data_IF_029904315522
#
_entry.id   IF_029904315522
#
_cell.length_a   1.000
_cell.length_b   1.000
_cell.length_c   1.000
_cell.angle_alpha   90.00
_cell.angle_beta   90.00
_cell.angle_gamma   90.00
#
_symmetry.space_group_name_H-M   'P 1'
#
loop_
_entity.id
_entity.type
_entity.pdbx_description
1 polymer ?
#
# COMPACT_ATOMS: atom_id res chain seq x y z
N UNK A 1 4.53 -23.14 -27.58
CA UNK A 1 4.57 -21.91 -26.86
C UNK A 1 5.92 -21.40 -26.64
N UNK A 2 6.10 -20.05 -26.41
CA UNK A 2 7.48 -19.91 -26.32
C UNK A 2 7.65 -19.88 -24.79
N UNK A 3 9.01 -19.58 -24.47
CA UNK A 3 9.85 -19.58 -23.32
C UNK A 3 8.95 -18.48 -22.34
N UNK A 4 8.72 -18.78 -20.89
CA UNK A 4 8.20 -17.56 -20.37
C UNK A 4 6.59 -16.82 -20.79
N UNK A 5 6.21 -18.02 -21.61
CA UNK A 5 4.83 -18.00 -21.30
C UNK A 5 4.20 -18.08 -20.08
N UNK A 6 3.12 -17.58 -20.07
CA UNK A 6 2.47 -17.73 -18.41
C UNK A 6 1.37 -18.43 -19.04
N UNK A 7 1.39 -19.75 -18.47
CA UNK A 7 0.40 -20.93 -19.19
C UNK A 7 -1.21 -19.97 -18.70
N UNK A 8 -2.39 -20.54 -19.42
CA UNK A 8 -3.65 -19.83 -18.83
C UNK A 8 -4.76 -21.25 -19.24
N UNK A 9 -5.73 -21.16 -18.96
CA UNK A 9 -6.21 -22.82 -19.57
C UNK A 9 -6.23 -23.38 -20.78
N UNK A 10 -6.68 -22.46 -21.35
CA UNK A 10 -6.51 -23.05 -22.73
C UNK A 10 -4.99 -23.47 -23.30
N UNK A 11 -4.35 -23.02 -22.87
CA UNK A 11 -2.48 -23.50 -23.43
C UNK A 11 -2.80 -25.30 -22.47
N UNK A 12 -3.29 -25.34 -21.63
CA UNK A 12 -3.40 -26.58 -20.92
C UNK A 12 -3.71 -27.70 -22.08
N UNK A 13 -4.95 -26.78 -22.60
CA UNK A 13 -5.94 -28.03 -23.72
C UNK A 13 -4.72 -28.09 -24.84
N UNK A 14 -4.00 -27.02 -24.63
CA UNK A 14 -3.35 -27.37 -26.14
C UNK A 14 -2.32 -27.98 -26.02
N UNK A 15 -1.09 -27.80 -24.70
CA UNK A 15 -0.25 -29.13 -24.35
C UNK A 15 -0.52 -30.67 -24.58
N UNK A 16 -2.15 -30.75 -24.03
CA UNK A 16 -2.36 -32.18 -23.41
C UNK A 16 -3.38 -32.22 -25.26
N UNK A 17 -3.75 -31.85 -26.04
CA UNK A 17 -4.25 -31.48 -27.27
C UNK A 17 -2.89 -32.42 -28.37
N UNK A 18 -1.42 -31.99 -28.05
CA UNK A 18 -0.40 -32.41 -28.90
C UNK A 18 0.09 -33.57 -28.30
N UNK A 19 -0.52 -34.24 -27.30
CA UNK A 19 -0.07 -35.42 -26.66
C UNK A 19 1.62 -35.35 -25.53
N UNK A 20 1.78 -34.12 -25.02
CA UNK A 20 2.48 -34.23 -23.78
C UNK A 20 1.83 -33.69 -22.43
N UNK A 21 1.73 -34.93 -21.88
CA UNK A 21 1.22 -34.87 -20.41
C UNK A 21 1.90 -34.01 -19.04
N UNK A 22 3.15 -33.41 -19.69
CA UNK A 22 4.33 -32.90 -18.67
C UNK A 22 4.93 -31.44 -19.79
N UNK A 23 5.22 -30.91 -18.89
CA UNK A 23 5.57 -29.36 -18.95
C UNK A 23 6.45 -29.11 -18.25
N UNK A 24 7.83 -28.00 -18.03
CA UNK A 24 8.80 -27.71 -17.61
C UNK A 24 8.30 -26.38 -17.45
N UNK A 25 8.25 -26.23 -15.64
CA UNK A 25 7.74 -24.80 -15.54
C UNK A 25 8.42 -24.11 -14.46
N UNK A 26 8.47 -22.85 -14.51
CA UNK A 26 9.37 -22.25 -13.10
C UNK A 26 8.91 -22.78 -11.85
N UNK A 27 9.25 -23.14 -10.46
CA UNK A 27 8.91 -23.16 -9.50
C UNK A 27 8.74 -22.32 -9.31
N UNK A 28 6.74 -22.06 -7.95
CA UNK A 28 7.03 -20.68 -7.29
C UNK A 28 7.33 -20.62 -6.44
N UNK A 29 8.09 -19.81 -6.05
CA UNK A 29 9.19 -19.10 -5.12
C UNK A 29 8.58 -19.21 -3.51
N UNK A 30 8.75 -19.99 -2.50
CA UNK A 30 8.81 -19.97 -1.45
C UNK A 30 9.11 -18.76 -0.26
N UNK A 31 8.07 -17.91 0.04
CA UNK A 31 8.52 -17.07 1.23
C UNK A 31 8.19 -17.30 2.07
N UNK A 32 8.75 -17.20 3.22
CA UNK A 32 8.73 -16.83 4.75
C UNK A 32 8.57 -15.94 5.22
N UNK A 33 7.40 -15.21 6.00
CA UNK A 33 7.33 -14.27 6.74
C UNK A 33 7.30 -14.32 8.22
N UNK A 34 8.30 -13.39 8.65
CA UNK A 34 8.20 -13.71 10.56
C UNK A 34 8.00 -12.54 11.16
N UNK A 35 6.80 -12.32 11.46
CA UNK A 35 6.81 -11.34 12.11
C UNK A 35 7.64 -11.24 13.57
N UNK A 36 8.11 -9.97 14.17
CA UNK A 36 8.74 -9.93 15.73
C UNK A 36 8.06 -8.65 16.17
N UNK A 37 8.16 -9.00 17.65
CA UNK A 37 7.52 -7.91 18.16
C UNK A 37 7.06 -8.58 20.11
N UNK A 38 7.34 -7.72 20.73
CA UNK A 38 7.00 -8.52 22.19
C UNK A 38 5.09 -8.08 22.56
N UNK A 39 5.35 -7.46 21.69
CA UNK A 39 3.72 -6.17 21.62
C UNK A 39 2.98 -7.34 21.25
N UNK A 40 3.58 -7.70 19.55
CA UNK A 40 1.82 -8.15 19.07
C UNK A 40 1.31 -9.35 19.53
N UNK A 41 0.41 -9.37 18.99
CA UNK A 41 -0.64 -10.89 19.49
C UNK A 41 -1.38 -11.00 18.32
N UNK A 42 -1.80 -12.23 18.01
CA UNK A 42 -2.76 -12.54 16.61
C UNK A 42 -3.89 -11.96 16.48
N UNK A 43 -4.46 -11.78 15.62
CA UNK A 43 -5.52 -11.58 15.22
C UNK A 43 -6.70 -12.16 15.78
N UNK A 44 -7.71 -11.90 16.29
CA UNK A 44 -8.69 -12.57 17.36
C UNK A 44 -8.24 -12.53 18.53
N UNK A 45 -7.26 -12.53 19.13
CA UNK A 45 -6.86 -12.19 20.66
C UNK A 45 -7.64 -11.00 21.40
N UNK A 46 -7.93 -11.52 23.08
CA UNK A 46 -7.83 -10.18 23.67
C UNK A 46 -7.00 -9.38 23.66
N UNK A 47 -7.20 -7.89 23.20
CA UNK A 47 -6.58 -7.25 23.62
C UNK A 47 -6.45 -6.62 24.98
N UNK A 48 -5.10 -6.21 25.45
CA UNK A 48 -4.73 -5.59 26.12
C UNK A 48 -4.29 -4.13 26.16
N UNK A 49 -3.99 -3.18 27.22
CA UNK A 49 -3.44 -2.19 27.52
C UNK A 49 -1.86 -2.22 26.64
N UNK A 50 -1.03 -1.75 25.18
CA UNK A 50 0.53 -1.94 24.86
C UNK A 50 0.00 -2.93 24.15
N UNK A 51 -0.77 -3.78 23.29
CA UNK A 51 -1.34 -4.45 22.62
C UNK A 51 -0.68 -4.55 21.42
N UNK A 52 -0.92 -5.05 20.17
CA UNK A 52 -1.09 -4.38 18.94
C UNK A 52 -1.15 -5.75 17.87
N UNK A 53 -1.82 -5.47 17.74
CA UNK A 53 -2.65 -6.94 16.38
C UNK A 53 -1.91 -6.94 15.33
N UNK A 54 -1.25 -7.97 15.06
CA UNK A 54 0.07 -8.58 14.10
C UNK A 54 -1.43 -8.77 12.89
N UNK A 55 -1.12 -7.94 11.56
CA UNK A 55 -1.93 -8.50 10.48
C UNK A 55 -0.90 -8.17 9.39
N UNK A 56 0.33 -7.67 9.98
CA UNK A 56 1.28 -7.00 8.24
C UNK A 56 1.81 -8.65 7.62
N UNK A 57 1.80 -9.57 8.30
CA UNK A 57 2.28 -10.75 7.97
C UNK A 57 0.79 -11.48 7.10
N UNK A 58 -0.48 -10.90 7.34
CA UNK A 58 -1.36 -11.57 6.55
C UNK A 58 -1.24 -10.69 5.12
N UNK A 59 -1.07 -9.23 5.38
CA UNK A 59 -1.27 -8.15 3.87
C UNK A 59 -0.23 -8.83 2.86
N UNK A 60 1.36 -8.97 3.53
CA UNK A 60 2.56 -9.84 2.74
C UNK A 60 1.88 -11.05 2.13
N UNK A 61 1.52 -11.86 2.63
CA UNK A 61 1.36 -13.51 2.26
C UNK A 61 0.24 -13.52 1.55
N UNK A 62 -0.84 -12.17 1.51
CA UNK A 62 -1.97 -12.16 0.33
C UNK A 62 -1.09 -11.54 -0.86
N UNK A 63 -0.16 -10.71 -0.45
CA UNK A 63 0.32 -9.80 -1.62
C UNK A 63 1.63 -11.17 -2.76
N UNK A 64 2.71 -11.97 -1.47
CA UNK A 64 3.55 -12.81 -2.36
C UNK A 64 2.30 -13.78 -3.13
N UNK A 65 1.23 -14.60 -2.93
CA UNK A 65 0.25 -15.15 -3.56
C UNK A 65 -0.49 -14.17 -4.56
N UNK A 66 -0.67 -13.36 -4.41
CA UNK A 66 -0.56 -12.69 -5.71
C UNK A 66 0.03 -12.06 -6.77
N UNK A 67 1.69 -12.53 -6.19
CA UNK A 67 2.43 -12.03 -7.03
C UNK A 67 2.81 -13.61 -7.68
N UNK A 68 2.72 -14.43 -7.15
CA UNK A 68 2.99 -16.19 -7.63
C UNK A 68 3.99 -16.76 -7.12
N UNK A 69 4.09 -16.34 -5.66
CA UNK A 69 4.91 -17.07 -4.40
C UNK A 69 3.60 -17.59 -3.54
N UNK A 70 4.78 -18.78 -2.97
CA UNK A 70 4.16 -19.43 -1.77
C UNK A 70 4.42 -18.62 -0.56
N UNK A 71 3.35 -18.38 0.14
CA UNK A 71 3.66 -17.73 1.35
C UNK A 71 3.51 -18.64 2.79
N UNK A 72 4.48 -18.49 3.92
CA UNK A 72 4.65 -19.23 5.00
C UNK A 72 4.75 -18.25 5.50
N UNK A 73 3.78 -17.94 6.85
CA UNK A 73 3.19 -16.90 8.34
C UNK A 73 4.05 -17.93 9.18
N UNK A 74 5.10 -17.54 9.85
CA UNK A 74 5.42 -18.05 10.94
C UNK A 74 5.01 -17.07 11.76
N UNK A 75 4.96 -18.14 13.33
CA UNK A 75 4.32 -17.93 14.48
C UNK A 75 4.81 -16.38 14.96
N UNK A 76 4.53 -15.14 15.39
CA UNK A 76 5.02 -14.29 16.54
C UNK A 76 6.21 -14.28 17.11
N UNK A 77 7.48 -14.11 16.77
CA UNK A 77 8.67 -14.27 17.69
C UNK A 77 8.81 -13.17 18.57
N UNK A 78 8.81 -13.35 19.64
CA UNK A 78 9.31 -12.63 20.80
C UNK A 78 10.74 -11.63 20.20
N UNK A 79 10.60 -10.22 20.51
CA UNK A 79 12.27 -9.59 20.61
C UNK A 79 13.27 -10.30 21.59
N UNK A 80 13.37 -10.96 21.03
CA UNK A 80 14.69 -11.91 21.63
C UNK A 80 15.77 -12.63 20.36
N UNK A 81 16.64 -11.61 20.35
CA UNK A 81 17.79 -11.83 19.24
C UNK A 81 18.39 -13.36 18.92
N UNK A 82 18.52 -14.23 20.17
CA UNK A 82 18.80 -15.64 19.50
C UNK A 82 17.34 -16.68 18.86
N UNK A 83 16.41 -16.43 19.35
CA UNK A 83 15.13 -16.49 18.95
C UNK A 83 15.18 -16.25 18.02
N UNK A 84 15.04 -15.20 17.32
CA UNK A 84 15.18 -14.40 15.65
C UNK A 84 15.98 -15.27 15.15
N UNK A 85 17.49 -14.99 14.98
CA UNK A 85 18.18 -16.35 14.49
C UNK A 85 18.41 -17.35 14.43
N UNK A 86 17.01 -18.41 15.50
CA UNK A 86 17.12 -19.37 15.08
C UNK A 86 15.80 -19.33 14.02
N UNK A 87 14.77 -19.04 13.83
CA UNK A 87 13.47 -18.67 12.97
C UNK A 87 14.13 -18.51 12.07
N UNK A 88 15.20 -17.37 11.65
CA UNK A 88 15.58 -17.43 10.19
C UNK A 88 16.46 -17.97 9.54
N UNK A 89 16.94 -18.69 10.32
CA UNK A 89 18.15 -19.81 10.83
C UNK A 89 17.25 -20.90 9.48
N UNK A 90 15.82 -21.43 10.26
CA UNK A 90 15.24 -22.75 9.75
C UNK A 90 14.39 -22.23 8.48
N UNK A 91 13.92 -21.11 8.45
CA UNK A 91 13.02 -20.43 7.36
C UNK A 91 14.16 -20.36 6.53
N UNK A 92 15.69 -20.44 6.47
CA UNK A 92 16.32 -19.97 4.72
C UNK A 92 16.51 -21.07 4.83
N UNK A 93 16.30 -22.05 5.36
CA UNK A 93 16.52 -23.66 4.85
C UNK A 93 15.89 -23.94 4.07
N UNK A 94 14.73 -23.71 4.16
CA UNK A 94 13.56 -24.35 3.52
C UNK A 94 12.68 -23.63 2.67
N UNK A 95 13.11 -22.19 2.54
CA UNK A 95 12.63 -20.63 1.56
C UNK A 95 13.36 -20.19 0.86
N UNK A 96 12.82 -19.40 -0.17
CA UNK A 96 13.70 -18.74 -1.10
C UNK A 96 14.21 -17.60 -0.87
N UNK A 97 12.91 -16.64 0.09
CA UNK A 97 13.10 -15.18 0.58
C UNK A 97 12.63 -15.27 1.80
N UNK A 98 13.09 -14.35 2.87
CA UNK A 98 12.42 -14.34 3.92
C UNK A 98 12.25 -13.14 4.03
N UNK A 99 11.12 -12.46 4.60
CA UNK A 99 10.51 -11.39 5.24
C UNK A 99 10.77 -11.59 7.08
N UNK A 100 11.48 -10.52 7.12
CA UNK A 100 11.40 -10.24 8.42
C UNK A 100 11.13 -9.10 9.17
N UNK A 101 9.46 -9.19 9.59
CA UNK A 101 8.96 -8.10 9.85
C UNK A 101 8.79 -7.70 11.24
N UNK A 102 9.84 -6.48 11.36
CA UNK A 102 9.91 -6.08 12.85
C UNK A 102 8.38 -5.05 13.11
N UNK A 103 8.37 -5.45 14.56
CA UNK A 103 7.88 -4.38 15.56
C UNK A 103 7.84 -2.98 15.28
N UNK A 104 6.66 -2.16 15.50
CA UNK A 104 6.96 -0.45 15.52
C UNK A 104 8.09 -0.24 16.08
N UNK A 105 9.25 0.06 15.85
CA UNK A 105 10.43 0.70 15.99
C UNK A 105 10.23 1.78 16.97
N UNK A 106 9.29 2.07 17.92
CA UNK A 106 9.32 2.54 19.07
C UNK A 106 10.61 2.33 20.28
N UNK A 107 10.63 0.98 19.91
CA UNK A 107 11.98 0.27 20.69
C UNK A 107 13.54 0.81 20.07
N UNK A 108 14.14 0.90 21.17
CA UNK A 108 15.94 1.42 20.49
C UNK A 108 16.75 -0.14 20.32
N UNK A 109 16.08 -1.00 19.45
CA UNK A 109 16.49 -2.31 19.36
C UNK A 109 16.32 -2.90 18.28
N UNK A 110 16.48 -2.44 16.76
CA UNK A 110 16.31 -2.87 16.02
C UNK A 110 16.93 -4.04 16.03
N UNK A 111 16.49 -5.46 16.24
CA UNK A 111 17.40 -6.62 16.13
C UNK A 111 17.83 -7.04 14.47
N UNK A 112 16.90 -6.19 13.62
CA UNK A 112 16.85 -6.71 11.92
C UNK A 112 18.47 -7.01 11.39
N UNK A 113 18.65 -5.51 11.93
CA UNK A 113 20.16 -5.44 10.84
C UNK A 113 21.53 -6.56 11.92
N UNK A 114 21.32 -6.81 13.21
CA UNK A 114 21.90 -7.73 14.10
C UNK A 114 21.81 -8.45 13.43
N UNK A 115 20.42 -9.40 13.07
CA UNK A 115 20.35 -10.78 13.09
C UNK A 115 20.56 -11.04 11.17
N UNK A 116 20.96 -10.37 10.52
CA UNK A 116 21.25 -10.56 9.31
C UNK A 116 22.58 -10.28 9.05
N UNK A 117 23.60 -9.42 10.09
CA UNK A 117 25.04 -9.51 10.46
C UNK A 117 25.55 -10.94 11.07
N UNK A 118 24.68 -11.10 11.50
CA UNK A 118 25.19 -12.79 12.44
C UNK A 118 24.56 -13.92 11.67
N UNK A 119 23.99 -13.87 10.23
CA UNK A 119 23.55 -15.10 9.79
C UNK A 119 24.29 -14.50 8.44
N UNK A 120 24.71 -13.91 7.59
CA UNK A 120 25.07 -13.51 6.54
C UNK A 120 25.62 -11.67 6.57
N UNK A 121 25.35 -11.60 4.76
CA UNK A 121 25.66 -10.25 4.77
C UNK A 121 24.35 -9.01 5.18
N UNK A 122 24.69 -7.94 5.26
CA UNK A 122 24.07 -6.53 5.13
C UNK A 122 24.27 -5.90 4.57
N UNK A 123 23.52 -5.95 2.97
CA UNK A 123 23.79 -4.93 1.96
C UNK A 123 23.21 -3.43 1.66
N UNK A 124 22.00 -3.23 2.74
CA UNK A 124 21.63 -1.74 2.72
C UNK A 124 20.91 -1.87 3.89
N UNK A 125 21.21 -0.67 5.03
CA UNK A 125 20.75 -0.50 5.78
C UNK A 125 19.74 1.10 5.91
N UNK A 126 18.58 1.06 5.39
CA UNK A 126 17.28 1.88 4.87
C UNK A 126 17.66 2.53 3.85
N UNK A 127 16.49 2.62 3.15
CA UNK A 127 16.26 3.19 1.67
C UNK A 127 15.67 4.45 1.58
N UNK A 128 15.99 5.42 0.61
CA UNK A 128 15.14 7.01 0.61
C UNK A 128 14.24 6.74 -0.17
N UNK A 129 13.34 6.25 0.57
CA UNK A 129 11.47 5.96 0.35
C UNK A 129 10.83 6.13 1.25
N UNK A 130 9.72 6.95 1.58
CA UNK A 130 9.06 6.99 2.38
C UNK A 130 6.89 7.07 1.37
N UNK A 131 6.66 6.18 3.05
CA UNK A 131 6.82 5.41 4.12
C UNK A 131 7.84 4.21 3.76
N UNK A 132 8.55 3.67 4.71
CA UNK A 132 9.64 2.40 4.30
C UNK A 132 10.68 3.31 4.54
N UNK A 133 11.09 4.38 4.70
CA UNK A 133 12.53 4.18 5.10
C UNK A 133 13.47 3.50 5.89
N UNK A 134 13.43 2.50 6.63
CA UNK A 134 13.57 1.49 7.78
C UNK A 134 13.74 0.30 6.81
N UNK A 135 13.87 -0.44 6.10
CA UNK A 135 13.89 -1.49 4.90
C UNK A 135 15.07 -1.95 4.82
N UNK A 136 15.69 -2.65 5.59
CA UNK A 136 16.93 -3.88 5.37
C UNK A 136 17.16 -4.74 4.47
N UNK A 137 18.10 -4.56 3.37
CA UNK A 137 18.49 -5.74 2.87
C UNK A 137 19.34 -6.70 3.11
N UNK A 138 19.95 -7.65 2.85
CA UNK A 138 20.99 -8.44 3.07
C UNK A 138 20.51 -10.24 2.43
N UNK A 139 21.45 -10.92 2.73
CA UNK A 139 22.06 -12.08 2.24
C UNK A 139 22.27 -13.20 3.31
N UNK A 140 21.68 -14.01 3.32
CA UNK A 140 21.69 -15.03 4.86
C UNK A 140 22.49 -16.24 3.99
N UNK A 141 23.48 -16.60 4.64
CA UNK A 141 24.65 -18.07 4.25
C UNK A 141 23.94 -19.04 4.90
N UNK A 142 23.90 -19.86 4.27
CA UNK A 142 23.65 -21.44 4.82
C UNK A 142 24.86 -22.39 4.83
N UNK A 143 24.43 -22.48 6.26
CA UNK A 143 25.56 -22.96 6.42
C UNK A 143 26.29 -24.48 6.39
N UNK A 144 25.49 -24.89 5.43
CA UNK A 144 26.21 -26.99 4.88
C UNK A 144 25.92 -26.25 3.83
N UNK A 145 26.14 -25.46 3.39
CA UNK A 145 26.16 -25.22 1.27
C UNK A 145 26.40 -23.68 1.07
N UNK A 146 27.23 -23.31 -0.53
CA UNK A 146 27.01 -22.31 -0.15
C UNK A 146 26.16 -21.32 -1.38
N UNK A 147 24.91 -21.82 -1.09
CA UNK A 147 23.75 -20.80 -0.96
C UNK A 147 23.59 -20.09 -0.18
N UNK A 148 23.19 -18.88 -1.03
CA UNK A 148 22.55 -17.20 0.15
C UNK A 148 21.02 -17.45 -0.39
N UNK A 149 20.61 -16.54 0.46
CA UNK A 149 19.18 -16.13 0.50
C UNK A 149 18.76 -14.99 0.92
N UNK A 150 18.00 -14.87 0.26
CA UNK A 150 18.43 -12.70 0.11
C UNK A 150 16.91 -12.78 1.75
N UNK A 151 17.01 -11.63 2.23
CA UNK A 151 16.33 -11.43 3.64
C UNK A 151 15.96 -10.21 3.08
N UNK A 152 14.82 -9.53 3.54
CA UNK A 152 14.13 -8.57 3.72
C UNK A 152 14.19 -7.67 4.95
N UNK A 153 14.19 -7.14 5.68
CA UNK A 153 13.77 -6.53 6.62
C UNK A 153 12.51 -5.42 6.75
N UNK A 154 11.70 -5.93 6.98
CA UNK A 154 10.44 -5.09 6.55
C UNK A 154 9.93 -4.33 7.86
N UNK A 155 9.52 -2.72 7.33
CA UNK A 155 9.25 -2.20 8.72
C UNK A 155 7.50 -2.06 9.13
N UNK A 156 7.83 -2.08 11.11
CA UNK A 156 6.55 -2.86 11.20
C UNK A 156 5.62 -1.73 11.06
N UNK A 157 5.19 -0.81 11.06
CA UNK A 157 4.35 0.34 10.43
C UNK A 157 3.62 -0.44 8.90
N UNK A 158 2.12 -0.82 9.31
CA UNK A 158 1.17 -1.26 7.84
C UNK A 158 1.32 -0.97 6.66
N UNK A 159 1.58 0.22 6.46
CA UNK A 159 1.69 0.89 5.38
C UNK A 159 3.13 1.27 4.41
N UNK A 160 3.93 1.02 5.55
CA UNK A 160 5.87 0.87 5.32
C UNK A 160 5.81 -0.71 4.41
N UNK A 161 5.05 -1.59 5.58
CA UNK A 161 5.42 -3.26 5.43
C UNK A 161 4.41 -3.35 3.94
N UNK A 162 3.43 -2.84 3.65
CA UNK A 162 2.73 -3.14 2.35
C UNK A 162 3.44 -2.78 1.17
N UNK A 163 3.89 -1.19 1.11
CA UNK A 163 4.84 -0.91 0.03
C UNK A 163 6.09 -1.54 0.05
N UNK A 164 6.52 -1.73 1.11
CA UNK A 164 7.95 -2.47 1.11
C UNK A 164 7.84 -3.71 -0.21
N UNK A 165 6.58 -4.48 -0.15
CA UNK A 165 6.24 -5.50 -0.34
C UNK A 165 6.14 -5.60 -2.29
N UNK A 166 5.40 -4.37 -2.40
CA UNK A 166 5.27 -3.86 -3.66
C UNK A 166 6.96 -3.43 -4.43
N UNK A 167 7.57 -2.85 -3.66
CA UNK A 167 8.81 -2.24 -4.08
C UNK A 167 9.90 -3.08 -4.25
N UNK A 168 9.87 -4.02 -3.26
CA UNK A 168 11.21 -4.90 -3.50
C UNK A 168 10.48 -5.98 -3.35
N UNK A 169 9.29 -6.78 -2.93
CA UNK A 169 9.32 -8.01 -3.16
C UNK A 169 8.92 -8.90 -4.19
N UNK A 170 7.78 -7.58 -4.94
CA UNK A 170 7.29 -8.35 -6.38
C UNK A 170 8.09 -8.51 -7.29
N UNK A 171 9.36 -7.22 -7.53
CA UNK A 171 10.32 -7.54 -8.61
C UNK A 171 11.31 -8.48 -8.44
N UNK A 172 11.59 -8.79 -7.19
CA UNK A 172 12.19 -10.27 -6.91
C UNK A 172 11.42 -11.69 -7.54
N UNK A 173 10.29 -11.67 -6.96
CA UNK A 173 9.48 -12.75 -7.31
C UNK A 173 9.46 -12.50 -8.95
N UNK A 174 8.54 -11.64 -9.79
CA UNK A 174 8.62 -11.08 -11.05
C UNK A 174 9.64 -11.63 -11.64
N UNK A 175 11.23 -11.51 -11.24
CA UNK A 175 12.05 -11.88 -11.90
C UNK A 175 12.43 -13.61 -12.04
N UNK A 176 12.10 -13.95 -11.09
CA UNK A 176 12.49 -15.77 -10.68
C UNK A 176 11.16 -16.38 -11.08
N UNK A 177 9.66 -15.53 -11.52
CA UNK A 177 9.76 -16.29 -12.16
C UNK A 177 9.47 -16.03 -13.47
N UNK A 178 10.33 -15.29 -14.07
CA UNK A 178 10.38 -15.10 -15.96
C UNK A 178 9.57 -13.63 -16.23
N UNK A 179 9.07 -13.08 -15.46
CA UNK A 179 8.22 -11.90 -15.99
C UNK A 179 8.50 -10.78 -15.14
N UNK A 180 7.80 -9.71 -16.50
CA UNK A 180 7.99 -8.34 -15.80
C UNK A 180 7.53 -8.03 -14.46
N UNK A 181 7.60 -7.22 -13.58
CA UNK A 181 6.92 -6.98 -12.52
C UNK A 181 5.24 -6.46 -13.17
N UNK A 182 4.61 -6.50 -12.34
CA UNK A 182 3.25 -6.27 -12.28
C UNK A 182 3.42 -4.05 -12.85
N UNK A 183 3.09 -3.94 -14.16
CA UNK A 183 2.75 -2.84 -14.30
C UNK A 183 1.45 -2.16 -14.05
N UNK A 184 1.17 -1.74 -13.24
CA UNK A 184 0.32 -0.86 -12.37
C UNK A 184 -0.68 0.01 -13.75
N UNK A 185 -2.01 -0.21 -14.14
CA UNK A 185 -2.38 0.73 -15.28
C UNK A 185 -1.73 2.33 -14.44
N UNK A 186 -1.78 3.19 -15.32
CA UNK A 186 -1.26 4.46 -15.04
C UNK A 186 -2.61 5.39 -15.36
N UNK A 187 -2.77 6.95 -14.48
CA UNK A 187 -3.68 7.55 -15.40
C UNK A 187 -3.17 9.27 -15.05
N UNK A 188 -3.07 9.78 -15.96
CA UNK A 188 -3.29 11.77 -15.61
C UNK A 188 -3.96 12.05 -14.48
N UNK A 189 -3.69 12.76 -13.57
CA UNK A 189 -4.64 13.36 -13.09
C UNK A 189 -3.85 14.83 -13.03
N UNK A 190 -4.84 15.43 -12.08
CA UNK A 190 -4.80 16.86 -11.23
C UNK A 190 -4.57 17.14 -10.14
N UNK A 191 -3.59 17.55 -9.17
CA UNK A 191 -3.87 17.47 -7.83
C UNK A 191 -4.26 18.16 -7.20
N UNK A 192 -5.57 18.01 -6.28
CA UNK A 192 -6.53 18.85 -5.40
C UNK A 192 -5.82 19.99 -4.91
N UNK A 193 -4.78 19.48 -3.95
CA UNK A 193 -4.15 20.66 -3.18
C UNK A 193 -3.32 20.49 -3.15
N UNK A 194 -1.85 22.05 -2.76
CA UNK A 194 -0.90 21.50 -1.96
C UNK A 194 -0.42 20.47 -1.31
N UNK A 195 0.85 19.77 -1.48
CA UNK A 195 1.66 18.64 -0.48
C UNK A 195 2.84 18.99 -0.46
N UNK A 196 3.57 19.37 0.65
CA UNK A 196 4.72 19.19 1.13
C UNK A 196 5.54 17.90 0.78
N UNK A 197 6.78 17.86 0.24
CA UNK A 197 7.57 16.87 0.57
C UNK A 197 8.97 17.17 0.69
N UNK A 198 9.34 16.47 1.83
CA UNK A 198 10.76 16.37 2.42
C UNK A 198 11.88 16.17 1.18
N UNK A 199 12.74 16.88 0.97
CA UNK A 199 13.75 16.29 -0.08
C UNK A 199 13.97 15.11 0.52
N UNK A 200 14.91 13.70 -0.55
CA UNK A 200 15.77 12.54 -0.01
C UNK A 200 15.44 12.08 -0.03
N UNK A 201 13.96 11.48 -0.23
CA UNK A 201 13.20 10.63 -0.25
C UNK A 201 12.19 10.37 -1.47
N UNK A 202 12.13 9.77 -1.83
CA UNK A 202 11.13 9.41 -3.00
C UNK A 202 9.54 8.96 -1.85
N UNK A 203 8.32 10.01 -2.18
CA UNK A 203 7.37 9.90 -1.36
C UNK A 203 6.66 8.92 -2.16
N UNK A 204 5.97 8.35 -1.80
CA UNK A 204 4.84 6.98 -1.92
C UNK A 204 3.45 7.97 -1.59
N UNK A 205 2.88 8.46 -2.29
CA UNK A 205 1.76 9.17 -1.20
C UNK A 205 0.54 8.80 -2.52
N UNK A 206 -0.64 8.16 -1.50
CA UNK A 206 -1.90 7.76 -1.49
C UNK A 206 -2.46 8.77 -2.07
N UNK A 207 -3.86 8.56 -3.06
CA UNK A 207 -4.72 9.25 -3.20
C UNK A 207 -5.61 8.75 -3.55
N UNK A 208 -7.43 8.86 -3.15
CA UNK A 208 -8.44 8.69 -3.91
C UNK A 208 -8.05 9.57 -5.36
N UNK A 209 -8.87 8.99 -6.44
CA UNK A 209 -8.96 9.55 -7.45
C UNK A 209 -10.09 9.07 -8.34
N UNK A 210 -10.98 10.14 -9.04
CA UNK A 210 -12.37 10.44 -9.61
C UNK A 210 -12.13 11.49 -10.49
N UNK A 211 -13.33 10.89 -11.61
CA UNK A 211 -13.71 12.33 -13.00
C UNK A 211 -15.15 12.89 -12.37
N UNK A 212 -14.26 14.66 -12.49
CA UNK A 212 -15.84 15.28 -12.28
C UNK A 212 -15.68 16.02 -13.54
N UNK A 213 -16.98 16.33 -14.13
CA UNK A 213 -16.89 16.55 -15.56
C UNK A 213 -15.78 15.90 -16.38
N UNK A 214 -15.12 17.23 -17.20
CA UNK A 214 -13.86 16.46 -17.82
C UNK A 214 -12.59 16.38 -17.18
N UNK A 215 -12.28 16.59 -16.21
CA UNK A 215 -11.11 16.66 -15.13
C UNK A 215 -10.99 15.04 -14.25
N UNK A 216 -9.73 15.04 -14.61
CA UNK A 216 -9.59 13.93 -13.42
C UNK A 216 -8.66 13.97 -12.43
N UNK A 217 -8.78 14.01 -10.86
CA UNK A 217 -9.07 14.55 -9.94
C UNK A 217 -8.24 13.73 -8.54
N UNK A 218 -6.73 13.87 -8.54
CA UNK A 218 -6.52 13.20 -7.71
C UNK A 218 -6.19 13.80 -5.97
N UNK A 219 -6.52 13.27 -4.84
CA UNK A 219 -6.72 14.11 -3.76
C UNK A 219 -6.08 13.28 -2.70
N UNK A 220 -5.17 13.54 -2.22
CA UNK A 220 -3.98 13.19 -1.19
C UNK A 220 -4.63 12.81 -0.15
N UNK A 221 -4.86 11.56 0.33
CA UNK A 221 -5.17 10.86 1.77
C UNK A 221 -4.12 11.10 2.63
N UNK A 222 -4.70 10.65 4.21
CA UNK A 222 -3.74 10.74 5.13
C UNK A 222 -2.38 10.33 4.84
N UNK A 223 -0.74 10.93 5.37
CA UNK A 223 0.34 9.93 4.92
C UNK A 223 0.96 9.18 6.26
N UNK A 224 0.61 9.38 6.97
CA UNK A 224 0.67 8.58 8.35
C UNK A 224 1.08 6.66 8.17
N UNK A 225 1.89 6.36 8.17
CA UNK A 225 2.60 4.75 8.11
C UNK A 225 2.30 3.97 9.05
N UNK A 226 1.28 4.28 9.79
CA UNK A 226 0.18 3.51 10.90
C UNK A 226 -1.11 3.27 10.64
N UNK A 227 -1.49 4.31 9.30
CA UNK A 227 -2.93 4.56 8.93
C UNK A 227 -3.28 3.37 7.66
N UNK A 228 -3.40 1.95 7.89
CA UNK A 228 -3.65 0.87 7.03
C UNK A 228 -5.10 1.24 5.91
N UNK A 229 -5.90 2.01 6.68
CA UNK A 229 -6.78 2.53 5.95
C UNK A 229 -7.20 3.66 5.12
N UNK A 230 -6.37 4.16 5.02
CA UNK A 230 -4.98 5.04 3.81
C UNK A 230 -5.21 4.24 2.69
N UNK A 231 -4.67 3.23 2.55
CA UNK A 231 -4.11 2.20 1.70
C UNK A 231 -5.76 1.58 1.44
N UNK A 232 -6.02 0.99 1.99
CA UNK A 232 -8.31 0.63 1.82
C UNK A 232 -8.82 1.83 0.85
N UNK A 233 -9.05 2.69 1.31
CA UNK A 233 -9.18 4.13 0.63
C UNK A 233 -8.15 4.47 -0.78
N UNK A 234 -7.07 4.25 -0.81
CA UNK A 234 -6.77 4.32 -2.11
C UNK A 234 -7.19 4.21 -2.95
N UNK A 235 -6.48 4.70 -4.34
CA UNK A 235 -6.98 4.66 -5.75
C UNK A 235 -6.20 4.06 -6.13
N UNK A 236 -4.79 4.58 -5.85
CA UNK A 236 -3.45 5.16 -6.29
C UNK A 236 -2.27 5.43 -5.50
N UNK A 237 -1.28 5.80 -6.25
CA UNK A 237 -0.34 6.29 -5.73
C UNK A 237 0.24 7.05 -6.44
N UNK A 238 0.63 8.04 -6.14
CA UNK A 238 1.46 9.32 -6.63
C UNK A 238 3.02 9.57 -5.99
N UNK A 239 4.00 8.71 -6.94
CA UNK A 239 5.36 8.81 -6.56
C UNK A 239 5.49 10.58 -7.06
N UNK A 240 6.40 10.89 -5.46
CA UNK A 240 6.88 11.90 -5.58
C UNK A 240 8.87 11.79 -5.41
N UNK A 241 9.07 12.47 -6.61
CA UNK A 241 10.82 12.39 -6.50
C UNK A 241 11.85 12.86 -5.62
N UNK A 242 12.24 12.48 -5.02
CA UNK A 242 13.48 12.75 -3.95
C UNK A 242 13.89 14.15 -4.10
N UNK A 243 14.18 14.34 -5.05
CA UNK A 243 14.42 16.06 -5.24
C UNK A 243 13.58 17.27 -5.73
N UNK A 244 12.09 17.02 -5.18
CA UNK A 244 11.36 17.79 -5.51
C UNK A 244 11.01 18.21 -3.77
N UNK A 245 10.38 19.23 -3.65
CA UNK A 245 9.84 20.03 -2.18
C UNK A 245 8.65 19.31 -1.94
N UNK A 246 7.39 18.96 -3.11
CA UNK A 246 5.94 18.49 -3.45
C UNK A 246 5.50 18.95 -4.63
N UNK A 247 4.34 18.98 -4.22
CA UNK A 247 3.33 19.51 -5.57
C UNK A 247 2.26 20.47 -5.46
N UNK A 248 2.27 21.62 -6.48
CA UNK A 248 1.11 22.12 -6.11
C UNK A 248 -0.36 21.75 -6.60
N UNK A 249 -1.19 22.68 -6.02
CA UNK A 249 -2.39 22.44 -6.15
C UNK A 249 -2.67 23.06 -7.91
N UNK A 250 -2.92 21.68 -8.32
CA UNK A 250 -3.50 21.85 -9.78
C UNK A 250 -2.45 21.38 -10.94
N UNK A 251 -1.48 21.04 -10.22
CA UNK A 251 -0.10 20.24 -10.89
C UNK A 251 -0.76 18.77 -11.49
N UNK A 252 0.20 18.44 -12.98
CA UNK A 252 -0.63 17.45 -13.70
C UNK A 252 0.31 16.29 -12.52
N UNK A 253 0.03 14.65 -12.44
CA UNK A 253 0.73 13.99 -11.65
C UNK A 253 0.10 12.84 -12.46
N UNK A 254 1.27 11.39 -12.59
CA UNK A 254 1.14 10.33 -13.07
C UNK A 254 0.68 9.52 -11.60
N UNK A 255 -0.83 8.74 -11.83
CA UNK A 255 -1.43 8.06 -10.31
C UNK A 255 -1.01 6.46 -10.97
N UNK A 256 -0.03 5.66 -10.53
CA UNK A 256 -0.26 4.40 -10.66
C UNK A 256 -1.49 3.53 -9.47
N UNK A 257 -2.14 2.94 -10.65
CA UNK A 257 -3.54 2.66 -10.08
C UNK A 257 -3.91 1.46 -9.54
N UNK A 258 -4.59 1.52 -8.04
CA UNK A 258 -4.98 0.43 -7.76
C UNK A 258 -6.32 -0.65 -8.21
N UNK A 259 -6.66 0.59 -8.69
CA UNK A 259 -8.10 0.31 -9.56
C UNK A 259 -8.00 0.11 -10.92
N UNK A 260 -9.11 -0.18 -11.37
CA UNK A 260 -9.08 -0.11 -13.23
C UNK A 260 -9.55 1.43 -13.57
N UNK A 261 -9.08 1.58 -14.77
CA UNK A 261 -9.77 3.19 -14.83
C UNK A 261 -11.21 3.15 -15.35
N UNK A 262 -11.96 2.01 -15.51
CA UNK A 262 -13.33 2.08 -15.70
C UNK A 262 -13.85 2.64 -14.54
N UNK A 263 -13.53 1.81 -13.21
CA UNK A 263 -13.81 2.10 -11.85
C UNK A 263 -13.99 3.44 -11.21
N UNK A 264 -12.41 4.24 -12.06
CA UNK A 264 -12.32 5.86 -11.95
C UNK A 264 -13.42 6.78 -12.58
N UNK A 265 -13.36 6.06 -13.37
CA UNK A 265 -14.80 6.90 -14.08
C UNK A 265 -16.03 6.88 -13.62
N UNK A 266 -16.38 5.94 -12.84
CA UNK A 266 -17.44 5.59 -12.60
C UNK A 266 -17.96 5.84 -10.44
N UNK A 267 -16.32 7.09 -10.54
CA UNK A 267 -16.80 7.33 -8.94
C UNK A 267 -17.32 8.66 -9.16
N UNK A 268 -18.02 8.88 -7.75
CA UNK A 268 -18.80 10.14 -7.21
C UNK A 268 -17.67 10.16 -6.11
N UNK A 269 -17.26 11.51 -6.72
CA UNK A 269 -15.92 12.27 -5.53
C UNK A 269 -16.77 13.00 -4.51
N UNK A 270 -16.76 12.37 -3.16
CA UNK A 270 -16.82 13.23 -2.45
C UNK A 270 -15.76 14.21 -1.57
N UNK A 271 -15.19 15.37 -1.68
CA UNK A 271 -13.85 15.75 -0.49
C UNK A 271 -14.64 17.07 0.23
N UNK A 272 -14.28 16.82 1.40
CA UNK A 272 -14.86 17.69 2.64
C UNK A 272 -14.93 17.45 4.43
N UNK A 273 -15.34 17.73 4.97
CA UNK A 273 -15.53 16.52 6.40
C UNK A 273 -16.20 15.31 6.14
N UNK A 274 -15.66 14.34 7.45
CA UNK A 274 -16.43 13.11 7.10
C UNK A 274 -17.04 12.84 8.29
N UNK A 275 -18.13 12.34 7.95
CA UNK A 275 -18.85 10.62 8.67
C UNK A 275 -19.62 10.02 8.41
N UNK A 276 -19.68 9.21 9.23
CA UNK A 276 -20.28 7.77 9.29
C UNK A 276 -20.83 7.51 8.54
N UNK A 277 -21.56 8.51 7.90
CA UNK A 277 -23.26 8.35 6.87
C UNK A 277 -22.58 8.42 5.75
N UNK A 278 -21.48 8.50 5.39
CA UNK A 278 -20.51 8.66 3.95
C UNK A 278 -19.93 7.44 4.06
N UNK A 279 -19.65 6.55 5.03
CA UNK A 279 -19.68 5.39 4.61
C UNK A 279 -20.57 4.53 4.16
N UNK A 280 -21.72 4.80 5.07
CA UNK A 280 -23.15 3.96 4.87
C UNK A 280 -23.87 4.74 3.35
N UNK A 281 -23.38 5.83 2.82
CA UNK A 281 -23.90 6.26 1.57
C UNK A 281 -22.98 5.39 0.29
N UNK A 282 -21.65 4.85 0.84
CA UNK A 282 -20.82 4.37 -0.07
C UNK A 282 -21.05 3.13 0.03
N UNK A 283 -21.70 1.90 0.71
CA UNK A 283 -22.42 1.03 0.78
C UNK A 283 -23.44 0.53 0.29
N UNK A 284 -24.45 1.63 0.47
CA UNK A 284 -26.00 1.58 -0.56
C UNK A 284 -25.90 2.08 -2.24
N UNK A 285 -24.69 2.89 -2.39
CA UNK A 285 -24.37 3.41 -4.02
C UNK A 285 -23.85 1.57 -4.44
N UNK A 286 -22.59 1.18 -3.53
CA UNK A 286 -22.56 0.04 -4.15
C UNK A 286 -23.27 -1.12 -4.53
N UNK A 287 -24.54 -1.28 -3.14
CA UNK A 287 -25.43 -2.56 -3.66
C UNK A 287 -26.25 -2.03 -4.74
N UNK A 288 -26.72 -0.45 -4.69
CA UNK A 288 -27.64 -0.28 -6.13
C UNK A 288 -27.36 0.29 -7.62
N UNK A 289 -25.83 0.27 -7.50
CA UNK A 289 -25.10 1.12 -8.57
C UNK A 289 -23.68 -0.03 -8.95
N UNK A 290 -23.60 0.55 -10.20
CA UNK A 290 -22.03 -0.03 -10.57
C UNK A 290 -21.36 1.04 -10.20
N UNK A 291 -21.50 2.22 -9.21
CA UNK A 291 -20.84 3.29 -9.04
C UNK A 291 -20.36 3.53 -7.58
N UNK A 292 -19.48 4.09 -7.20
CA UNK A 292 -18.34 3.85 -6.01
C UNK A 292 -18.45 5.67 -5.47
N UNK A 293 -18.50 5.71 -4.20
CA UNK A 293 -18.10 6.78 -3.36
C UNK A 293 -16.09 6.76 -3.20
N UNK A 294 -16.03 8.03 -3.57
CA UNK A 294 -14.70 8.26 -3.59
C UNK A 294 -13.99 9.27 -2.60
N UNK A 295 -14.02 9.27 -1.54
CA UNK A 295 -14.45 10.31 -0.05
C UNK A 295 -12.51 10.55 0.38
N UNK A 296 -12.51 11.99 0.03
CA UNK A 296 -11.44 12.44 0.63
C UNK A 296 -11.75 13.27 1.54
N UNK A 297 -11.17 13.25 3.27
CA UNK A 297 -11.41 14.43 4.71
C UNK A 297 -9.76 15.09 4.21
N UNK A 298 -10.70 15.93 3.76
CA UNK A 298 -9.94 17.45 4.09
C UNK A 298 -10.39 19.06 4.72
N UNK A 299 -11.33 18.87 5.09
CA UNK A 299 -12.40 19.89 6.45
C UNK A 299 -13.51 19.89 5.27
N UNK A 300 -14.40 20.61 6.16
CA UNK A 300 -15.70 21.40 5.34
C UNK A 300 -15.36 22.88 4.53
N UNK A 301 -13.83 23.60 4.86
CA UNK A 301 -13.58 24.42 4.02
C UNK A 301 -13.17 23.79 2.75
N UNK A 302 -12.27 23.18 3.00
CA UNK A 302 -11.91 22.59 1.67
C UNK A 302 -12.63 22.11 1.13
N UNK A 303 -13.83 21.05 1.34
CA UNK A 303 -14.66 21.14 0.07
C UNK A 303 -15.29 21.84 -0.10
N UNK A 304 -15.86 22.88 -0.03
CA UNK A 304 -16.42 23.67 -0.30
C UNK A 304 -15.49 24.52 -1.71
N UNK A 305 -14.29 24.84 -1.37
CA UNK A 305 -13.41 25.12 -1.83
C UNK A 305 -13.19 24.59 -3.61
N UNK A 306 -13.05 23.12 -3.13
CA UNK A 306 -12.98 21.06 -4.30
C UNK A 306 -14.50 21.81 -4.62
N UNK A 307 -15.43 22.16 -4.68
CA UNK A 307 -16.78 22.43 -5.30
C UNK A 307 -16.58 23.64 -5.93
N UNK A 308 -16.45 24.57 -5.93
CA UNK A 308 -16.29 25.39 -6.71
C UNK A 308 -15.33 25.51 -7.40
N UNK A 309 -13.88 24.95 -7.31
CA UNK A 309 -12.81 24.23 -8.75
C UNK A 309 -13.41 23.19 -9.92
N UNK A 310 -14.59 22.72 -9.68
CA UNK A 310 -15.39 21.15 -10.12
C UNK A 310 -14.40 20.58 -9.62
N UNK A 311 -13.89 20.42 -8.80
CA UNK A 311 -12.90 18.86 -8.31
C UNK A 311 -13.78 17.78 -7.51
N UNK A 312 -14.93 18.50 -6.99
CA UNK A 312 -15.93 17.37 -6.31
C UNK A 312 -17.25 17.53 -7.05
N UNK A 313 -17.92 16.46 -6.53
CA UNK A 313 -19.85 15.98 -6.88
C UNK A 313 -20.23 16.63 -5.86
N UNK A 314 -19.50 16.51 -3.99
CA UNK A 314 -20.13 16.84 -3.02
C UNK A 314 -19.10 16.54 -2.01
N UNK A 315 -19.80 17.87 -1.08
CA UNK A 315 -18.88 18.12 0.10
C UNK A 315 -19.59 18.01 1.40
N UNK A 316 -19.03 17.09 2.51
CA UNK A 316 -19.92 17.35 3.98
C UNK A 316 -19.12 19.06 3.92
N UNK A 317 -20.01 19.66 4.69
CA UNK A 317 -19.91 20.89 5.22
C UNK A 317 -20.59 20.73 6.81
N UNK A 318 -20.24 21.28 7.89
CA UNK A 318 -20.70 21.96 9.53
C UNK A 318 -20.00 23.38 9.90
N UNK A 319 -19.87 24.01 9.04
CA UNK A 319 -19.63 25.36 8.90
C UNK A 319 -20.37 26.23 9.76
N UNK A 320 -20.39 26.96 11.24
CA UNK A 320 -21.03 27.28 12.07
C UNK A 320 -20.37 29.33 11.81
N UNK A 321 -21.67 30.07 11.48
CA UNK A 321 -21.35 31.54 11.58
C UNK A 321 -21.59 31.93 12.82
N UNK A 322 -20.59 32.33 13.61
CA UNK A 322 -20.60 33.25 15.04
C UNK A 322 -21.54 34.16 15.05
N UNK A 323 -21.81 34.95 14.04
CA UNK A 323 -22.46 36.28 13.92
C UNK A 323 -24.26 36.04 14.15
N UNK A 324 -24.26 34.72 13.23
CA UNK A 324 -25.90 34.59 12.75
C UNK A 324 -26.55 33.15 13.59
N UNK A 325 -25.17 31.96 13.82
CA UNK A 325 -26.12 31.11 14.72
C UNK A 325 -26.29 30.20 13.16
N UNK A 326 -25.98 30.59 12.10
CA UNK A 326 -26.80 29.39 11.18
C UNK A 326 -25.89 28.66 10.65
N UNK A 327 -25.59 27.46 9.98
CA UNK A 327 -24.50 26.22 9.94
C UNK A 327 -24.58 26.48 8.32
N UNK A 328 -23.70 26.77 7.89
CA UNK A 328 -22.83 26.62 6.46
C UNK A 328 -23.28 27.84 5.41
N UNK A 329 -24.73 28.02 5.23
CA UNK A 329 -25.12 29.41 4.32
C UNK A 329 -24.25 29.87 4.10
N UNK A 330 -23.89 31.25 4.95
CA UNK A 330 -23.16 32.37 5.20
C UNK A 330 -21.77 32.09 4.27
N UNK A 331 -20.95 30.91 4.58
CA UNK A 331 -19.41 30.28 3.82
C UNK A 331 -20.29 29.65 2.83
N UNK A 332 -21.34 29.02 2.16
CA UNK A 332 -21.35 28.89 0.55
C UNK A 332 -21.70 29.86 0.11
N UNK A 333 -22.73 31.02 0.21
CA UNK A 333 -22.90 32.17 -0.53
C UNK A 333 -21.53 32.70 -0.29
N UNK A 334 -20.24 32.76 0.36
CA UNK A 334 -19.17 33.25 -0.11
C UNK A 334 -18.40 32.68 -0.89
N UNK A 335 -18.38 31.42 -0.84
CA UNK A 335 -16.96 30.57 -1.67
C UNK A 335 -18.07 29.73 -2.75
N UNK A 336 -19.20 29.88 -3.29
CA UNK A 336 -19.78 29.07 -4.09
C UNK A 336 -20.89 30.09 -4.67
N UNK A 337 -20.93 31.72 -4.69
CA UNK A 337 -21.86 32.36 -5.12
C UNK A 337 -22.61 32.30 -6.56
N UNK A 338 -21.90 31.53 -7.19
CA UNK A 338 -22.49 31.43 -8.72
C UNK A 338 -22.11 29.82 -9.11
N UNK A 339 -22.84 28.87 -7.98
CA UNK A 339 -22.32 27.66 -8.32
C UNK A 339 -23.84 27.29 -8.01
N UNK A 340 -24.40 26.17 -8.95
CA UNK A 340 -25.85 25.72 -8.72
C UNK A 340 -25.66 24.33 -7.80
N UNK A 341 -26.17 24.66 -6.74
CA UNK A 341 -25.85 23.34 -5.32
C UNK A 341 -27.85 22.89 -5.20
N UNK A 342 -27.92 21.92 -4.69
CA UNK A 342 -28.47 21.24 -3.96
C UNK A 342 -28.45 20.77 -2.42
#
# INVERSE_FOLDING_TARGET
LPSNHLLRPVDLGAIAGCGHSRVNVRRQPRVAIIPTGTELVPAGSTVKAGDIIEYNSLVLAAQVQTWGGVATRYNIVPDNFDQIVATVREAAATHDLILLNAGSSSGSEDYSAKVVEALGDLLVHGVAVRPGHPVILGMIQLPTSNIQRPIIGVPGYPVSAALTGEIFVEPILAKWLGRSANQQPTLEATISRKVLSPMGDDEYMRVTVGKVGRRVVATPLSRGAGVITSLVRADGIVRIPRLSEGLQAGDRVTVHLYRTPTEIEHAIVAIGSHDLCLDLLSQFIAEKSAMRLASANVGSLGGLIALGRGEAHLAGTHLLDPDTGEYNISYIKRYLPDTPIV
#
